data_IF_730007046678
#
_entry.id   IF_730007046678
#
_cell.length_a   1.000
_cell.length_b   1.000
_cell.length_c   1.000
_cell.angle_alpha   90.00
_cell.angle_beta   90.00
_cell.angle_gamma   90.00
#
_symmetry.space_group_name_H-M   'P 1'
#
loop_
_entity.id
_entity.type
_entity.pdbx_description
1 polymer ?
#
# COMPACT_ATOMS: atom_id res chain seq x y z
N UNK A 1 17.11 48.75 49.54
CA UNK A 1 17.45 47.76 51.04
C UNK A 1 16.69 47.30 52.10
N UNK A 2 16.81 46.24 52.55
CA UNK A 2 15.79 45.45 53.42
C UNK A 2 14.56 45.06 53.07
N UNK A 3 14.20 44.31 53.56
CA UNK A 3 14.17 42.81 53.80
C UNK A 3 13.39 41.93 54.37
N UNK A 4 12.92 40.97 54.49
CA UNK A 4 12.34 39.73 54.84
C UNK A 4 11.62 39.69 56.07
N UNK A 5 10.32 39.32 56.29
CA UNK A 5 10.27 37.83 56.79
C UNK A 5 8.38 38.01 57.32
N UNK A 6 8.20 36.85 56.94
CA UNK A 6 7.63 35.96 58.30
C UNK A 6 6.99 36.22 59.26
N UNK A 7 5.42 35.69 59.60
CA UNK A 7 5.04 34.56 59.65
C UNK A 7 3.86 34.29 60.42
N UNK A 8 3.26 33.37 60.23
CA UNK A 8 1.83 32.63 61.51
C UNK A 8 0.68 33.20 61.80
N UNK A 9 -0.51 32.23 61.45
CA UNK A 9 -1.65 31.76 62.08
C UNK A 9 -2.65 32.20 62.88
N UNK A 10 -3.87 32.57 62.77
CA UNK A 10 -4.79 31.91 63.71
C UNK A 10 -6.25 32.78 64.03
N UNK A 11 -7.08 31.30 63.97
CA UNK A 11 -8.70 32.14 64.21
C UNK A 11 -9.34 32.48 63.30
N UNK A 12 -10.12 31.21 63.09
CA UNK A 12 -11.44 31.09 63.27
C UNK A 12 -12.45 32.44 63.34
N UNK A 13 -13.18 32.81 62.70
CA UNK A 13 -14.89 33.15 63.17
C UNK A 13 -15.82 32.85 61.68
N UNK A 14 -16.88 31.78 62.17
CA UNK A 14 -18.05 30.96 61.21
C UNK A 14 -18.66 32.45 61.17
N UNK A 15 -19.30 32.10 59.79
CA UNK A 15 -20.37 32.69 59.08
C UNK A 15 -21.28 31.51 58.04
N UNK A 16 -21.87 30.53 58.90
CA UNK A 16 -23.11 31.12 59.46
C UNK A 16 -23.87 30.96 57.53
N UNK A 17 -24.13 30.34 56.90
CA UNK A 17 -25.66 30.20 56.32
C UNK A 17 -26.01 28.88 55.46
N UNK A 18 -27.30 28.09 55.64
CA UNK A 18 -27.46 27.30 54.42
C UNK A 18 -26.75 25.93 55.12
N UNK A 19 -27.66 25.64 56.11
CA UNK A 19 -27.88 23.89 56.61
C UNK A 19 -29.08 23.45 56.47
N UNK A 20 -30.12 23.84 55.51
CA UNK A 20 -31.67 23.21 56.57
C UNK A 20 -31.88 22.88 54.83
N UNK A 21 -31.53 22.57 54.05
CA UNK A 21 -32.29 21.68 52.82
C UNK A 21 -31.71 20.87 51.72
N UNK A 22 -31.03 19.51 52.66
CA UNK A 22 -30.31 18.75 52.14
C UNK A 22 -30.45 17.17 52.71
N UNK A 23 -31.88 17.07 52.76
CA UNK A 23 -32.46 16.03 52.90
C UNK A 23 -33.16 15.37 52.15
N UNK A 24 -33.01 14.27 51.30
CA UNK A 24 -34.18 13.95 50.04
C UNK A 24 -33.98 13.87 48.88
N UNK A 25 -32.93 13.96 48.77
CA UNK A 25 -32.41 13.17 47.47
C UNK A 25 -31.38 12.44 46.90
N UNK A 26 -31.25 11.29 47.88
CA UNK A 26 -30.32 10.36 47.54
C UNK A 26 -30.92 9.17 47.83
N UNK A 27 -31.68 8.48 46.45
CA UNK A 27 -32.35 7.11 45.96
C UNK A 27 -33.05 7.33 44.27
N UNK A 28 -31.79 7.96 43.65
CA UNK A 28 -32.51 7.64 42.17
C UNK A 28 -31.55 8.09 41.35
N UNK A 29 -30.20 7.71 41.29
CA UNK A 29 -29.30 7.83 40.54
C UNK A 29 -27.53 6.99 40.43
N UNK A 30 -28.20 5.62 40.57
CA UNK A 30 -27.68 4.13 41.04
C UNK A 30 -27.76 3.49 39.38
N UNK A 31 -28.65 3.93 38.53
CA UNK A 31 -28.94 2.88 37.79
C UNK A 31 -29.01 2.84 36.40
N UNK A 32 -28.20 4.07 35.86
CA UNK A 32 -28.06 4.89 34.41
C UNK A 32 -27.05 4.98 34.21
N UNK A 33 -25.78 4.69 34.91
CA UNK A 33 -24.23 4.88 34.65
C UNK A 33 -23.59 3.58 34.48
N UNK A 34 -24.34 2.66 34.46
CA UNK A 34 -23.77 1.22 33.96
C UNK A 34 -23.99 0.97 33.00
N UNK A 35 -24.85 1.07 32.21
CA UNK A 35 -25.89 0.74 30.56
C UNK A 35 -24.62 1.20 29.50
N UNK A 36 -24.11 2.70 29.66
CA UNK A 36 -23.69 3.60 29.22
C UNK A 36 -22.24 3.13 28.54
N UNK A 37 -21.54 2.24 29.85
CA UNK A 37 -20.22 1.57 29.63
C UNK A 37 -19.99 0.16 28.63
N UNK A 38 -20.76 -0.17 28.72
CA UNK A 38 -21.14 -1.73 28.03
C UNK A 38 -21.32 -1.46 26.30
N UNK A 39 -21.54 -0.68 26.01
CA UNK A 39 -21.82 -0.55 24.75
C UNK A 39 -20.51 0.12 23.74
N UNK A 40 -20.47 1.48 24.62
CA UNK A 40 -18.90 1.49 24.02
C UNK A 40 -17.73 0.47 23.93
N UNK A 41 -17.71 -0.36 24.78
CA UNK A 41 -16.54 -1.45 24.95
C UNK A 41 -16.65 -2.40 24.07
N UNK A 42 -18.03 -2.50 23.20
CA UNK A 42 -18.45 -3.93 22.06
C UNK A 42 -17.95 -3.35 20.53
N UNK A 43 -17.89 -1.76 20.69
CA UNK A 43 -17.07 -1.38 19.47
C UNK A 43 -16.09 -1.41 18.98
N UNK A 44 -15.25 -1.81 20.10
CA UNK A 44 -13.84 -1.75 20.04
C UNK A 44 -12.83 -3.22 19.55
N UNK A 45 -13.87 -3.85 19.81
CA UNK A 45 -13.77 -5.87 19.39
C UNK A 45 -13.98 -5.82 18.39
N UNK A 46 -15.21 -5.53 17.63
CA UNK A 46 -15.32 -5.85 16.56
C UNK A 46 -15.28 -5.38 15.18
N UNK A 47 -13.89 -4.30 14.98
CA UNK A 47 -13.06 -3.30 14.37
C UNK A 47 -12.18 -4.41 13.47
N UNK A 48 -12.03 -5.43 13.32
CA UNK A 48 -10.97 -5.95 12.39
C UNK A 48 -11.48 -5.00 11.27
N UNK A 49 -10.66 -3.86 11.05
CA UNK A 49 -10.35 -2.81 10.15
C UNK A 49 -9.50 -3.79 9.26
N UNK A 50 -10.11 -4.47 8.22
CA UNK A 50 -9.02 -4.76 6.93
C UNK A 50 -8.45 -3.35 6.22
N UNK A 51 -6.90 -4.20 6.04
CA UNK A 51 -6.05 -2.80 5.50
C UNK A 51 -6.49 -3.35 4.70
N UNK A 52 -6.87 -2.06 4.14
CA UNK A 52 -6.87 -1.53 2.40
C UNK A 52 -5.77 -1.41 2.01
N UNK A 53 -4.99 -2.17 1.29
CA UNK A 53 -3.78 -2.37 0.64
C UNK A 53 -4.28 -1.30 -0.33
N UNK A 54 -3.07 -0.40 -0.57
CA UNK A 54 -3.46 0.90 -1.72
C UNK A 54 -1.87 0.90 -2.37
N UNK A 55 -2.45 0.34 -3.76
CA UNK A 55 -1.91 0.14 -4.52
C UNK A 55 -1.43 1.20 -5.64
N UNK A 56 -0.78 2.42 -5.62
CA UNK A 56 -0.81 3.26 -6.27
C UNK A 56 0.28 3.15 -7.03
N UNK A 57 -0.21 4.59 -8.32
CA UNK A 57 1.20 4.98 -9.06
C UNK A 57 0.82 5.96 -9.66
N UNK A 58 1.70 7.21 -9.77
CA UNK A 58 1.89 8.46 -10.22
C UNK A 58 1.94 8.22 -11.90
N UNK A 59 2.65 7.44 -12.42
CA UNK A 59 2.83 6.95 -13.69
C UNK A 59 1.69 7.24 -14.64
N UNK A 60 1.62 8.00 -15.45
CA UNK A 60 1.23 8.24 -16.57
C UNK A 60 1.10 8.28 -17.65
N UNK A 61 0.50 7.45 -18.48
CA UNK A 61 0.61 6.39 -19.63
C UNK A 61 0.63 7.58 -20.67
N UNK A 62 0.89 7.62 -21.81
CA UNK A 62 0.20 8.41 -23.41
C UNK A 62 -0.73 7.60 -23.51
N UNK A 63 -1.88 8.36 -24.31
CA UNK A 63 -3.29 7.46 -25.03
C UNK A 63 -3.31 6.61 -25.68
N UNK A 64 -1.72 6.43 -26.77
CA UNK A 64 -1.23 5.67 -27.60
C UNK A 64 -0.71 4.33 -27.57
N UNK A 65 -1.00 4.30 -25.89
CA UNK A 65 -0.36 3.25 -24.93
C UNK A 65 -1.41 2.41 -24.56
N UNK A 66 -2.77 3.08 -24.79
CA UNK A 66 -4.04 2.59 -24.14
C UNK A 66 -4.40 1.15 -24.26
N UNK A 67 -3.56 0.03 -25.42
CA UNK A 67 -3.63 -1.32 -25.80
C UNK A 67 -2.85 -2.16 -24.71
N UNK A 68 -1.96 -1.07 -23.42
CA UNK A 68 -1.13 -1.78 -22.51
C UNK A 68 -2.54 -2.14 -21.44
N UNK A 69 -3.52 -1.58 -21.52
CA UNK A 69 -4.17 -1.33 -20.05
C UNK A 69 -4.83 -2.86 -20.32
N UNK A 70 -5.25 -3.16 -18.22
CA UNK A 70 -5.63 -4.07 -18.50
C UNK A 70 -7.05 -4.18 -18.57
N UNK A 71 -7.97 -5.42 -18.48
CA UNK A 71 -9.55 -5.32 -18.61
C UNK A 71 -10.18 -4.56 -17.40
N UNK A 72 -9.47 -3.91 -16.38
CA UNK A 72 -10.34 -2.85 -15.79
C UNK A 72 -9.55 -1.52 -16.02
N UNK A 73 -9.23 -1.30 -17.04
CA UNK A 73 -8.17 -0.11 -17.31
C UNK A 73 -7.30 0.50 -16.56
N UNK A 74 -6.47 -0.37 -15.99
CA UNK A 74 -5.55 -0.10 -15.15
C UNK A 74 -4.38 0.06 -15.83
N UNK A 75 -3.46 0.93 -16.34
CA UNK A 75 -2.18 1.38 -16.55
C UNK A 75 -1.07 -0.14 -16.46
N UNK A 76 0.22 -0.56 -17.24
CA UNK A 76 1.13 -1.22 -16.78
C UNK A 76 1.82 -0.63 -15.31
N UNK A 77 1.88 0.39 -14.86
CA UNK A 77 2.83 0.98 -13.61
C UNK A 77 1.59 0.46 -12.21
N UNK A 78 0.39 0.63 -12.38
CA UNK A 78 -0.57 -0.09 -11.91
C UNK A 78 -0.57 -1.18 -11.56
N UNK A 79 -1.26 -2.23 -12.75
CA UNK A 79 -0.97 -3.25 -12.37
C UNK A 79 0.11 -4.10 -11.46
N UNK A 80 1.91 -3.26 -12.19
CA UNK A 80 2.73 -3.76 -11.03
C UNK A 80 2.70 -3.21 -9.91
N UNK A 81 2.20 -2.55 -9.42
CA UNK A 81 2.04 -2.24 -7.71
C UNK A 81 0.97 -3.23 -7.36
N UNK A 82 0.32 -3.75 -8.01
CA UNK A 82 -0.61 -5.14 -7.32
C UNK A 82 0.53 -6.30 -7.27
N UNK A 83 1.21 -6.45 -8.40
CA UNK A 83 2.05 -7.62 -8.35
C UNK A 83 2.87 -7.45 -7.33
N UNK A 84 4.14 -6.37 -7.32
CA UNK A 84 4.78 -6.41 -6.20
C UNK A 84 4.32 -6.38 -4.62
N UNK A 85 2.84 -5.87 -4.49
CA UNK A 85 2.08 -5.49 -3.38
C UNK A 85 1.93 -7.16 -2.96
N UNK A 86 1.38 -7.50 -3.46
CA UNK A 86 0.85 -9.58 -3.44
C UNK A 86 2.35 -10.46 -2.19
N UNK A 87 3.41 -9.89 -2.71
CA UNK A 87 4.62 -10.16 -2.09
C UNK A 87 5.03 -9.65 -0.77
N UNK A 88 4.22 -8.25 0.11
CA UNK A 88 4.67 -7.21 1.15
C UNK A 88 3.17 -7.71 2.33
N UNK A 89 3.46 -7.75 3.34
CA UNK A 89 2.78 -7.97 4.53
C UNK A 89 1.53 -6.93 4.60
N UNK A 90 1.08 -6.11 4.00
CA UNK A 90 0.53 -4.71 4.12
C UNK A 90 -0.32 -4.59 2.74
N UNK A 91 0.04 -5.48 2.10
CA UNK A 91 -0.22 -5.49 0.50
C UNK A 91 0.45 -4.36 -0.62
N UNK A 92 0.52 -3.16 0.42
CA UNK A 92 1.03 -1.70 -0.04
C UNK A 92 2.53 -1.77 -0.99
N UNK A 93 2.22 -0.88 -2.61
CA UNK A 93 3.77 -1.10 -3.06
C UNK A 93 2.81 0.21 -3.90
N UNK A 94 4.52 1.01 -4.09
CA UNK A 94 3.85 2.27 -5.16
C UNK A 94 4.76 2.25 -6.13
N UNK A 95 4.46 2.31 -7.50
CA UNK A 95 5.18 2.35 -8.48
C UNK A 95 5.75 3.95 -8.79
N UNK A 96 6.59 4.78 -8.86
CA UNK A 96 6.71 6.22 -8.99
C UNK A 96 6.78 6.59 -10.55
N UNK A 97 6.69 7.66 -10.93
CA UNK A 97 6.66 7.83 -12.10
C UNK A 97 8.26 7.89 -13.19
N UNK A 98 8.29 7.67 -13.98
CA UNK A 98 9.57 7.62 -14.24
C UNK A 98 10.08 8.98 -14.53
N UNK A 99 11.43 9.22 -14.00
CA UNK A 99 12.12 10.51 -13.67
C UNK A 99 12.72 11.17 -15.02
N UNK A 100 12.16 10.74 -16.24
CA UNK A 100 13.00 11.78 -17.63
C UNK A 100 12.82 10.61 -19.05
N UNK A 101 13.16 10.72 -20.18
CA UNK A 101 13.36 9.70 -20.73
C UNK A 101 14.55 8.55 -20.56
N UNK A 102 15.74 9.61 -19.79
CA UNK A 102 16.72 8.51 -19.22
C UNK A 102 16.97 7.63 -18.49
N UNK A 103 15.72 7.59 -17.54
CA UNK A 103 15.56 6.98 -16.28
C UNK A 103 15.21 5.39 -16.66
N UNK A 104 15.44 4.76 -16.05
CA UNK A 104 15.21 3.14 -16.13
C UNK A 104 14.55 2.65 -14.64
N UNK A 105 13.76 1.95 -14.81
CA UNK A 105 12.99 1.22 -13.21
C UNK A 105 14.36 -0.12 -13.61
N UNK A 106 14.84 0.37 -11.97
CA UNK A 106 15.90 -0.44 -11.64
C UNK A 106 15.33 -2.06 -10.79
N UNK A 107 15.93 -2.89 -10.90
CA UNK A 107 15.72 -4.55 -10.85
C UNK A 107 15.25 -4.09 -9.31
N UNK A 108 14.93 -5.20 -8.55
CA UNK A 108 14.77 -5.89 -6.80
C UNK A 108 16.62 -5.59 -6.35
N UNK A 109 16.57 -4.54 -4.86
CA UNK A 109 17.47 -4.77 -4.32
C UNK A 109 17.93 -5.89 -3.53
N UNK A 110 19.00 -6.47 -3.30
CA UNK A 110 19.16 -7.61 -2.35
C UNK A 110 17.98 -8.16 -1.23
N UNK A 111 17.84 -6.79 -0.84
CA UNK A 111 16.99 -7.38 0.49
C UNK A 111 15.37 -7.19 0.00
N UNK A 112 15.18 -6.59 -0.88
CA UNK A 112 13.28 -6.51 -1.52
C UNK A 112 13.02 -7.54 -2.39
N UNK A 113 14.33 -8.35 -3.15
CA UNK A 113 14.14 -9.45 -4.10
C UNK A 113 13.36 -10.31 -3.55
N UNK A 114 12.67 -11.05 -4.33
CA UNK A 114 11.57 -12.15 -3.47
C UNK A 114 10.71 -12.37 -5.19
N UNK A 115 10.11 -13.44 -4.51
CA UNK A 115 9.31 -14.18 -6.08
C UNK A 115 8.30 -13.46 -6.42
N UNK A 116 7.65 -12.30 -6.55
CA UNK A 116 6.97 -11.44 -7.04
C UNK A 116 7.87 -10.45 -8.19
N UNK A 117 9.04 -9.82 -7.22
CA UNK A 117 9.68 -9.36 -7.80
C UNK A 117 10.83 -10.09 -8.95
N UNK A 118 11.02 -10.68 -8.65
CA UNK A 118 11.96 -11.71 -9.96
C UNK A 118 11.03 -12.53 -10.77
N UNK A 119 9.97 -12.34 -10.93
CA UNK A 119 9.27 -12.82 -11.77
C UNK A 119 9.31 -11.82 -13.76
N UNK A 120 9.20 -13.02 -14.50
CA UNK A 120 9.22 -12.16 -15.90
C UNK A 120 7.70 -11.35 -15.97
N UNK A 121 6.55 -11.52 -15.39
CA UNK A 121 5.55 -10.93 -15.63
C UNK A 121 6.04 -9.73 -14.82
N UNK A 122 6.50 -9.89 -13.72
CA UNK A 122 7.35 -8.16 -12.89
C UNK A 122 7.67 -7.58 -14.10
N UNK A 123 9.23 -7.95 -14.55
CA UNK A 123 9.83 -7.56 -15.56
C UNK A 123 8.85 -7.09 -16.47
N UNK A 124 7.83 -8.00 -17.05
CA UNK A 124 7.33 -7.18 -18.41
C UNK A 124 6.04 -6.00 -18.13
N UNK A 125 5.75 -6.24 -16.96
CA UNK A 125 4.39 -5.02 -16.34
C UNK A 125 5.60 -4.10 -16.63
N UNK A 126 6.84 -3.48 -15.74
CA UNK A 126 7.15 -2.74 -15.01
C UNK A 126 8.46 -2.27 -16.80
N UNK A 127 8.76 -3.10 -17.63
CA UNK A 127 8.57 -2.36 -19.17
C UNK A 127 8.13 -1.80 -19.53
N UNK A 128 7.08 -2.45 -19.83
CA UNK A 128 5.94 -1.32 -20.07
C UNK A 128 5.62 -0.27 -19.61
N UNK A 129 5.40 0.01 -18.37
CA UNK A 129 5.43 1.25 -17.71
C UNK A 129 6.72 1.97 -17.98
N UNK A 130 8.24 1.77 -18.06
CA UNK A 130 8.91 2.48 -18.36
C UNK A 130 8.67 2.66 -20.07
N UNK A 131 8.21 2.03 -21.09
CA UNK A 131 7.68 2.35 -22.24
C UNK A 131 6.61 3.53 -22.67
N UNK A 132 5.55 3.32 -21.43
CA UNK A 132 4.93 3.72 -21.66
C UNK A 132 5.06 5.28 -21.36
N UNK A 133 5.87 5.63 -20.45
CA UNK A 133 6.20 7.09 -19.92
C UNK A 133 7.41 7.87 -21.24
N UNK A 134 8.05 6.62 -21.59
CA UNK A 134 9.09 6.77 -22.66
C UNK A 134 10.80 7.05 -21.94
N UNK A 135 10.64 6.21 -20.92
CA UNK A 135 11.63 5.97 -19.91
C UNK A 135 12.47 5.01 -20.96
N UNK A 136 13.73 4.79 -20.60
CA UNK A 136 14.72 3.66 -20.83
C UNK A 136 13.87 2.30 -20.53
N UNK A 137 14.59 1.44 -20.85
CA UNK A 137 14.15 -0.11 -21.34
C UNK A 137 15.34 -0.70 -20.10
N UNK A 138 15.02 -1.70 -18.96
CA UNK A 138 16.05 -2.19 -18.17
C UNK A 138 15.90 -3.59 -19.18
N UNK A 139 17.56 -4.15 -19.37
CA UNK A 139 17.43 -5.51 -19.33
C UNK A 139 16.78 -6.44 -18.54
N UNK A 140 16.78 -7.87 -18.88
CA UNK A 140 16.69 -9.03 -18.10
C UNK A 140 17.56 -9.21 -17.05
N UNK A 141 18.75 -9.73 -17.33
CA UNK A 141 19.75 -10.35 -16.63
C UNK A 141 20.11 -8.86 -15.84
N UNK A 142 19.75 -7.24 -15.75
CA UNK A 142 20.79 -6.51 -14.79
C UNK A 142 19.14 -6.15 -13.86
N UNK A 143 18.23 -6.38 -14.16
CA UNK A 143 16.83 -6.75 -13.37
C UNK A 143 16.61 -7.63 -12.60
N UNK A 144 17.17 -9.40 -13.05
CA UNK A 144 17.13 -10.01 -11.88
C UNK A 144 18.98 -10.25 -11.41
N UNK A 145 19.57 -8.84 -10.85
CA UNK A 145 20.88 -9.26 -10.84
C UNK A 145 21.14 -9.61 -9.39
N UNK A 146 19.90 -9.13 -8.92
CA UNK A 146 19.92 -9.66 -7.39
C UNK A 146 18.93 -10.76 -7.17
N UNK A 147 18.28 -11.55 -7.71
CA UNK A 147 17.35 -12.00 -7.43
C UNK A 147 18.53 -13.80 -6.99
N UNK A 148 17.73 -14.41 -6.37
CA UNK A 148 18.24 -15.79 -6.20
C UNK A 148 17.83 -16.66 -7.34
N UNK A 149 18.11 -17.54 -7.51
CA UNK A 149 17.47 -18.75 -8.18
C UNK A 149 16.17 -19.47 -7.99
N UNK A 150 15.94 -19.47 -6.66
CA UNK A 150 14.45 -20.20 -6.12
C UNK A 150 13.44 -19.22 -6.07
N UNK A 151 14.04 -18.07 -6.38
CA UNK A 151 12.96 -16.98 -6.59
C UNK A 151 12.75 -16.51 -8.17
N UNK A 152 13.44 -16.70 -9.21
CA UNK A 152 13.03 -16.46 -10.28
C UNK A 152 11.95 -17.36 -10.86
N UNK A 153 11.36 -16.43 -11.59
CA UNK A 153 9.93 -17.28 -12.23
C UNK A 153 9.84 -16.55 -14.12
N UNK A 154 10.16 -17.91 -15.09
CA UNK A 154 10.25 -17.41 -16.22
C UNK A 154 9.78 -18.43 -17.00
N UNK A 155 8.68 -18.51 -17.63
CA UNK A 155 7.82 -17.58 -17.90
C UNK A 155 6.95 -17.60 -16.36
N UNK A 156 6.33 -16.59 -16.83
CA UNK A 156 5.04 -16.13 -15.36
C UNK A 156 5.20 -15.52 -13.96
N UNK A 157 4.14 -15.84 -13.23
CA UNK A 157 4.25 -15.07 -12.20
C UNK A 157 3.43 -16.51 -10.59
N UNK A 158 4.41 -16.47 -9.75
CA UNK A 158 4.49 -17.47 -9.13
C UNK A 158 3.04 -17.34 -8.08
N UNK A 159 2.73 -16.31 -7.81
CA UNK A 159 1.14 -16.19 -7.30
C UNK A 159 -0.13 -16.30 -7.90
N UNK A 160 -0.93 -16.10 -7.30
CA UNK A 160 -2.60 -16.08 -7.75
C UNK A 160 -3.03 -14.18 -8.35
N UNK A 161 -3.51 -13.79 -9.21
CA UNK A 161 -3.58 -12.44 -9.65
C UNK A 161 -4.00 -11.66 -8.29
N UNK A 162 -3.55 -10.80 -7.73
CA UNK A 162 -4.09 -9.78 -6.87
C UNK A 162 -5.38 -9.42 -6.81
N UNK A 163 -6.30 -9.09 -6.09
CA UNK A 163 -7.79 -8.47 -6.03
C UNK A 163 -7.66 -7.25 -6.54
N UNK A 164 -8.74 -7.20 -7.08
CA UNK A 164 -8.75 -5.40 -7.43
C UNK A 164 -7.77 -5.69 -8.81
N UNK A 165 -6.98 -6.62 -9.41
CA UNK A 165 -6.42 -6.04 -10.61
C UNK A 165 -6.70 -7.24 -11.35
N UNK A 166 -5.99 -7.19 -12.81
CA UNK A 166 -6.10 -8.42 -13.39
C UNK A 166 -4.55 -7.74 -14.82
N UNK A 167 -3.96 -9.12 -14.53
CA UNK A 167 -2.42 -9.13 -15.16
C UNK A 167 -2.91 -9.28 -16.84
N UNK A 168 -2.83 -8.33 -17.95
CA UNK A 168 -2.91 -8.40 -18.96
C UNK A 168 -2.07 -9.81 -19.62
N UNK A 169 -2.68 -10.97 -20.86
CA UNK A 169 -2.10 -12.07 -21.06
C UNK A 169 -0.51 -12.37 -21.81
N UNK A 170 -0.43 -10.77 -22.14
CA UNK A 170 0.77 -9.92 -22.90
C UNK A 170 1.95 -10.44 -21.87
N UNK A 171 1.86 -9.87 -20.37
CA UNK A 171 2.63 -9.95 -19.43
C UNK A 171 3.61 -11.27 -19.08
N UNK A 172 2.50 -12.70 -19.61
CA UNK A 172 3.00 -13.53 -19.45
C UNK A 172 3.74 -14.40 -20.13
N UNK A 173 4.37 -13.62 -20.81
CA UNK A 173 5.24 -14.12 -22.16
C UNK A 173 6.84 -14.50 -21.48
N UNK A 174 7.14 -15.30 -22.11
CA UNK A 174 8.41 -15.88 -21.68
C UNK A 174 9.52 -14.25 -21.83
N UNK A 175 10.75 -14.81 -21.27
CA UNK A 175 11.36 -13.49 -21.87
C UNK A 175 12.84 -14.29 -22.18
N UNK A 176 13.05 -14.38 -23.63
CA UNK A 176 13.98 -14.34 -24.09
C UNK A 176 15.42 -13.92 -23.33
N UNK A 177 16.00 -15.20 -22.80
CA UNK A 177 17.63 -14.57 -21.99
C UNK A 177 18.62 -14.31 -23.38
N UNK A 178 18.07 -14.98 -24.39
CA UNK A 178 19.32 -14.29 -25.45
C UNK A 178 19.30 -13.05 -26.02
N UNK A 179 17.91 -12.32 -26.31
CA UNK A 179 17.72 -11.20 -26.68
C UNK A 179 17.74 -10.01 -25.12
N UNK A 180 17.94 -10.96 -24.49
CA UNK A 180 17.99 -10.23 -22.81
C UNK A 180 17.16 -8.49 -22.62
N UNK A 181 15.98 -8.42 -23.33
CA UNK A 181 15.02 -7.48 -23.46
C UNK A 181 13.36 -7.65 -23.30
N UNK A 182 13.00 -6.81 -22.92
CA UNK A 182 11.41 -6.76 -23.52
C UNK A 182 11.05 -6.05 -24.47
N UNK A 183 10.07 -6.52 -25.36
CA UNK A 183 9.83 -5.90 -26.82
C UNK A 183 8.65 -5.67 -26.72
N UNK A 184 8.03 -4.03 -27.26
CA UNK A 184 6.63 -4.05 -27.52
C UNK A 184 5.64 -4.79 -28.34
N UNK A 185 6.68 -5.01 -29.52
CA UNK A 185 6.02 -5.71 -30.90
C UNK A 185 5.36 -7.02 -30.46
N UNK A 186 6.24 -7.65 -29.85
CA UNK A 186 5.77 -9.15 -29.11
C UNK A 186 4.72 -9.09 -28.25
N UNK A 187 4.89 -8.12 -27.34
CA UNK A 187 3.91 -7.79 -26.04
C UNK A 187 2.64 -7.45 -26.51
N UNK A 188 2.37 -6.29 -27.51
CA UNK A 188 1.15 -5.73 -28.44
C UNK A 188 0.81 -7.50 -29.38
N UNK A 189 1.36 -8.28 -29.73
CA UNK A 189 0.76 -9.55 -30.71
C UNK A 189 0.04 -10.11 -29.99
N UNK A 190 0.45 -10.19 -28.16
CA UNK A 190 0.04 -11.28 -27.58
C UNK A 190 -1.14 -10.51 -26.95
N UNK A 191 -1.65 -9.49 -26.93
CA UNK A 191 -2.84 -8.82 -26.44
C UNK A 191 -4.18 -9.69 -26.83
N UNK A 192 -4.02 -10.09 -28.31
CA UNK A 192 -5.71 -10.72 -28.97
C UNK A 192 -5.67 -12.19 -28.68
N UNK A 193 -4.48 -13.06 -27.84
CA UNK A 193 -4.50 -14.18 -27.85
C UNK A 193 -4.99 -14.93 -26.56
N UNK A 194 -5.11 -13.63 -25.49
CA UNK A 194 -5.80 -13.86 -24.29
C UNK A 194 -7.36 -13.68 -23.66
N UNK A 195 -8.08 -13.57 -24.22
CA UNK A 195 -9.70 -13.50 -23.94
C UNK A 195 -10.34 -15.18 -24.38
N UNK A 196 -9.91 -15.82 -23.34
CA UNK A 196 -11.09 -16.85 -23.45
C UNK A 196 -11.70 -16.74 -21.53
#
# INVERSE_FOLDING_TARGET
>A
MKATRETSLGFISCLCFRSVLFGMRAAMLDAWGLFLSVLIGLVWFAGGGGHVAAQETDAVCKEQFSWMRNSLGQNPCLVEAFVEGACHEDGDWSIPAAQGSSSIYPGPSKQSANKCSCSSVAFSLLSACAFCQGASLNTWSNFIMNCSADDITNPGYPHDIPSGTTIPAWAFAAVDINADKWDPKNAKSLQFTGEH
#
